data_IF_505436735436
#
_entry.id   IF_505436735436
#
_cell.length_a   1.000
_cell.length_b   1.000
_cell.length_c   1.000
_cell.angle_alpha   90.00
_cell.angle_beta   90.00
_cell.angle_gamma   90.00
#
_symmetry.space_group_name_H-M   'P 1'
#
loop_
_entity.id
_entity.type
_entity.pdbx_description
1 polymer ?
#
# COMPACT_ATOMS: atom_id res chain seq x y z
N UNK A 1 -4.14 -1.91 19.93
CA UNK A 1 -4.33 -2.30 21.76
C UNK A 1 -4.95 -2.69 22.09
N UNK A 2 -6.22 -1.72 22.24
CA UNK A 2 -7.36 -1.18 22.21
C UNK A 2 -7.77 -2.14 22.37
N UNK A 3 -7.63 -2.54 21.24
CA UNK A 3 -9.01 -3.96 20.55
C UNK A 3 -9.01 -5.13 21.59
N UNK A 4 -7.61 -5.65 21.37
CA UNK A 4 -6.96 -6.83 22.04
C UNK A 4 -7.32 -6.71 24.04
N UNK A 5 -7.23 -5.34 24.17
CA UNK A 5 -7.32 -5.47 25.87
C UNK A 5 -9.05 -5.32 25.87
N UNK A 6 -9.71 -5.19 25.42
CA UNK A 6 -11.25 -4.64 26.02
C UNK A 6 -12.36 -5.29 24.67
N UNK A 7 -11.78 -5.20 23.78
CA UNK A 7 -13.03 -5.38 22.94
C UNK A 7 -12.50 -7.05 21.75
N UNK A 8 -12.00 -7.61 22.08
CA UNK A 8 -11.79 -9.10 21.86
C UNK A 8 -12.65 -10.13 21.72
N UNK A 9 -14.02 -9.82 22.25
CA UNK A 9 -14.99 -10.77 21.93
C UNK A 9 -15.46 -10.62 20.19
N UNK A 10 -15.89 -12.24 20.22
CA UNK A 10 -16.34 -12.74 19.15
C UNK A 10 -17.48 -11.42 18.23
N UNK A 11 -18.23 -10.53 19.17
CA UNK A 11 -19.38 -10.21 18.86
C UNK A 11 -18.82 -8.99 17.71
N UNK A 12 -17.55 -8.42 18.08
CA UNK A 12 -16.90 -7.15 17.29
C UNK A 12 -16.51 -7.84 16.14
N UNK A 13 -16.19 -9.15 16.44
CA UNK A 13 -15.58 -9.64 14.53
C UNK A 13 -16.23 -9.43 13.13
N UNK A 14 -17.61 -9.41 13.59
CA UNK A 14 -18.49 -9.00 12.10
C UNK A 14 -18.21 -7.98 11.85
N UNK A 15 -18.66 -6.73 12.87
CA UNK A 15 -18.20 -5.45 12.72
C UNK A 15 -16.71 -5.14 12.46
N UNK A 16 -15.71 -6.00 12.52
CA UNK A 16 -14.45 -5.46 11.69
C UNK A 16 -14.33 -5.89 10.39
N UNK A 17 -14.97 -7.05 9.89
CA UNK A 17 -14.51 -7.84 8.70
C UNK A 17 -15.83 -6.67 7.81
N UNK A 18 -16.92 -6.25 8.56
CA UNK A 18 -17.72 -5.37 7.67
C UNK A 18 -16.90 -3.81 7.37
N UNK A 19 -16.38 -3.15 8.72
CA UNK A 19 -15.59 -2.13 8.27
C UNK A 19 -14.40 -2.57 7.15
N UNK A 20 -13.48 -3.78 7.56
CA UNK A 20 -12.56 -3.41 6.77
C UNK A 20 -12.54 -4.13 5.31
N UNK A 21 -13.97 -4.63 5.07
CA UNK A 21 -14.36 -4.98 3.36
C UNK A 21 -15.34 -4.34 2.72
N UNK A 22 -16.42 -3.84 3.89
CA UNK A 22 -17.32 -2.99 3.05
C UNK A 22 -17.54 -1.37 3.14
N UNK A 23 -16.74 -0.95 4.23
CA UNK A 23 -16.82 0.86 4.33
C UNK A 23 -15.62 1.02 3.90
N UNK A 24 -14.49 0.12 3.80
CA UNK A 24 -13.43 0.05 2.99
C UNK A 24 -13.47 0.45 0.85
N UNK A 25 -14.22 -0.44 0.98
CA UNK A 25 -14.69 -0.25 -0.64
C UNK A 25 -15.22 0.68 -1.23
N UNK A 26 -16.69 1.36 0.16
CA UNK A 26 -17.44 2.46 -0.19
C UNK A 26 -16.33 3.61 0.12
N UNK A 27 -15.28 4.00 0.87
CA UNK A 27 -14.46 4.68 0.51
C UNK A 27 -14.00 4.45 -0.60
N UNK A 28 -12.98 3.64 -1.02
CA UNK A 28 -12.41 3.94 -2.60
C UNK A 28 -13.51 4.32 -3.60
N UNK A 29 -14.39 4.09 -3.52
CA UNK A 29 -15.52 4.07 -4.77
C UNK A 29 -16.10 5.59 -4.71
N UNK A 30 -16.79 6.12 -3.35
CA UNK A 30 -16.24 7.64 -3.48
C UNK A 30 -15.32 8.11 -3.74
N UNK A 31 -14.41 7.96 -3.05
CA UNK A 31 -12.94 8.82 -3.72
C UNK A 31 -12.72 8.82 -4.68
N UNK A 32 -13.22 7.28 -5.50
CA UNK A 32 -12.74 7.58 -6.98
C UNK A 32 -13.56 8.23 -7.70
N UNK A 33 -14.96 8.71 -7.49
CA UNK A 33 -15.60 9.49 -7.88
C UNK A 33 -15.28 10.91 -7.69
N UNK A 34 -15.00 11.02 -6.49
CA UNK A 34 -14.71 12.66 -6.62
C UNK A 34 -13.32 12.85 -7.49
N UNK A 35 -12.51 12.20 -7.98
CA UNK A 35 -11.15 12.36 -8.86
C UNK A 35 -11.62 12.79 -10.31
N UNK A 36 -11.88 13.68 -9.98
CA UNK A 36 -11.70 14.73 -11.71
C UNK A 36 -10.65 13.80 -12.26
N UNK A 37 -11.29 12.96 -13.64
CA UNK A 37 -10.17 12.76 -14.78
C UNK A 37 -9.16 13.55 -14.65
N UNK A 38 -9.66 15.00 -14.87
CA UNK A 38 -8.93 16.27 -15.04
C UNK A 38 -7.56 16.04 -14.18
N UNK A 39 -7.86 15.37 -12.91
CA UNK A 39 -6.68 15.88 -11.99
C UNK A 39 -6.00 14.49 -12.29
N UNK A 40 -6.15 13.28 -12.60
CA UNK A 40 -5.60 12.15 -13.72
C UNK A 40 -4.64 12.99 -14.95
N UNK A 41 -5.05 13.57 -15.37
CA UNK A 41 -4.53 14.47 -16.60
C UNK A 41 -3.46 15.24 -16.19
N UNK A 42 -3.70 15.98 -15.05
CA UNK A 42 -2.18 16.49 -14.46
C UNK A 42 -1.29 15.75 -14.19
N UNK A 43 -1.09 14.48 -13.29
CA UNK A 43 -0.62 13.76 -13.55
C UNK A 43 0.67 13.40 -14.50
N UNK A 44 -0.18 13.50 -15.88
CA UNK A 44 0.84 13.14 -16.82
C UNK A 44 1.46 12.01 -17.22
N UNK A 45 1.66 11.51 -18.26
CA UNK A 45 2.63 10.34 -18.51
C UNK A 45 3.45 10.03 -17.81
N UNK A 46 4.57 10.93 -17.12
CA UNK A 46 5.79 10.73 -16.42
C UNK A 46 4.78 10.50 -15.17
N UNK A 47 4.11 11.07 -14.28
CA UNK A 47 3.75 10.37 -12.89
C UNK A 47 3.51 8.83 -12.75
N UNK A 48 2.45 8.27 -14.02
CA UNK A 48 2.00 7.24 -14.69
C UNK A 48 3.66 6.04 -14.29
N UNK A 49 4.25 6.79 -15.10
CA UNK A 49 5.50 5.85 -15.45
C UNK A 49 6.42 5.53 -14.35
N UNK A 50 6.25 7.08 -13.30
CA UNK A 50 6.73 6.91 -11.74
C UNK A 50 6.18 6.28 -11.16
N UNK A 51 4.66 6.11 -10.77
CA UNK A 51 4.67 5.30 -10.12
C UNK A 51 4.50 3.48 -10.53
N UNK A 52 4.82 3.02 -11.90
CA UNK A 52 5.27 1.71 -12.29
C UNK A 52 6.52 1.17 -11.90
N UNK A 53 7.39 2.61 -11.88
CA UNK A 53 9.13 2.02 -11.97
C UNK A 53 8.77 1.99 -10.09
N UNK A 54 8.53 2.73 -9.27
CA UNK A 54 8.47 2.98 -7.79
C UNK A 54 8.04 1.73 -7.30
N UNK A 55 6.76 1.41 -7.82
CA UNK A 55 5.99 -0.04 -7.27
C UNK A 55 7.11 -1.42 -7.86
N UNK A 56 7.83 -1.42 -8.90
CA UNK A 56 8.60 -2.15 -9.46
C UNK A 56 9.59 -2.48 -8.72
N UNK A 57 10.49 -1.59 -8.45
CA UNK A 57 11.49 -1.54 -7.32
C UNK A 57 11.16 -2.02 -6.16
N UNK A 58 9.78 -1.50 -5.64
CA UNK A 58 9.67 -1.90 -4.00
C UNK A 58 8.93 -3.68 -4.18
N UNK A 59 8.39 -4.07 -5.12
CA UNK A 59 8.47 -5.28 -5.73
C UNK A 59 9.74 -6.21 -5.67
N UNK A 60 10.26 -6.12 -6.13
CA UNK A 60 12.00 -6.61 -6.35
C UNK A 60 12.66 -6.12 -5.24
N UNK A 61 12.80 -5.42 -4.48
CA UNK A 61 13.42 -4.99 -3.44
C UNK A 61 13.07 -5.73 -1.87
N UNK A 62 11.51 -6.02 -1.99
CA UNK A 62 11.15 -6.13 -0.75
C UNK A 62 11.27 -7.95 -0.82
N UNK A 63 11.23 -8.20 -2.10
CA UNK A 63 11.48 -9.74 -2.34
C UNK A 63 12.65 -10.10 -2.34
N UNK A 64 13.67 -9.17 -2.88
CA UNK A 64 15.13 -9.41 -2.50
C UNK A 64 15.78 -9.46 -0.97
N UNK A 65 15.55 -8.09 -0.69
CA UNK A 65 15.75 -7.97 0.63
C UNK A 65 15.53 -9.12 1.86
N UNK A 66 13.79 -9.57 1.55
CA UNK A 66 13.08 -10.71 2.49
C UNK A 66 13.86 -11.83 2.32
N UNK A 67 14.74 -12.34 0.94
CA UNK A 67 15.37 -13.68 0.41
C UNK A 67 16.47 -13.69 1.44
N UNK A 68 17.18 -12.27 1.77
CA UNK A 68 18.30 -12.35 2.11
C UNK A 68 18.27 -12.07 3.78
N UNK A 69 16.98 -11.71 4.34
CA UNK A 69 16.51 -12.18 5.92
C UNK A 69 16.16 -13.70 5.96
N UNK A 70 15.94 -14.17 5.10
CA UNK A 70 15.78 -15.81 5.35
C UNK A 70 13.89 -15.78 5.57
N UNK A 71 13.44 -14.96 5.32
CA UNK A 71 11.72 -15.16 5.25
C UNK A 71 11.31 -15.85 4.17
N UNK A 72 10.03 -16.43 4.32
CA UNK A 72 9.33 -17.38 3.71
C UNK A 72 9.00 -17.12 2.67
N UNK A 73 8.78 -17.19 1.36
CA UNK A 73 8.41 -17.00 0.00
C UNK A 73 7.07 -16.43 -0.04
N UNK A 74 6.31 -16.79 1.27
CA UNK A 74 4.62 -16.06 0.86
C UNK A 74 4.76 -14.99 1.71
N UNK A 75 5.38 -15.11 2.99
CA UNK A 75 5.51 -13.33 3.29
C UNK A 75 6.02 -12.75 3.15
N UNK A 76 7.49 -12.64 1.92
CA UNK A 76 8.07 -11.95 0.95
C UNK A 76 7.29 -11.24 0.38
N UNK A 77 6.23 -12.28 -0.56
CA UNK A 77 5.44 -11.37 -1.17
C UNK A 77 4.43 -10.90 -0.79
N UNK A 78 3.77 -11.08 0.42
CA UNK A 78 3.08 -10.06 1.22
C UNK A 78 3.47 -8.93 1.50
N UNK A 79 4.69 -8.62 2.05
CA UNK A 79 5.71 -7.95 2.31
C UNK A 79 5.93 -6.45 1.00
N UNK A 80 6.15 -7.43 -0.26
CA UNK A 80 5.76 -6.96 -1.52
C UNK A 80 4.78 -5.73 -2.12
N UNK A 81 3.69 -6.55 -2.19
CA UNK A 81 2.29 -6.33 -2.20
C UNK A 81 1.76 -4.84 -1.05
N UNK A 82 2.19 -5.28 0.11
CA UNK A 82 1.63 -4.68 0.59
C UNK A 82 2.40 -3.08 1.18
N UNK A 83 3.89 -3.15 0.52
CA UNK A 83 4.33 -1.88 0.54
C UNK A 83 4.05 -1.35 -0.65
N UNK A 84 4.23 -1.95 -2.10
CA UNK A 84 4.41 -1.28 -3.25
C UNK A 84 2.81 -0.52 -3.46
N UNK A 85 1.26 -1.40 -2.99
CA UNK A 85 0.18 -0.35 -3.35
C UNK A 85 -0.19 -0.10 -2.08
N UNK A 86 -1.13 -0.68 -1.08
CA UNK A 86 -2.06 0.08 -0.29
C UNK A 86 -1.95 -0.94 1.07
N UNK A 87 -0.89 -1.14 1.19
CA UNK A 87 -0.62 -2.02 2.94
C UNK A 87 -1.27 -3.45 3.48
N UNK A 88 -2.40 -2.99 4.48
CA UNK A 88 -3.44 -4.20 4.61
C UNK A 88 -4.45 -4.92 3.84
N UNK A 89 -4.83 -3.76 2.35
CA UNK A 89 -5.67 -4.39 1.59
C UNK A 89 -5.11 -5.00 0.59
N UNK A 90 -4.29 -4.47 -0.07
CA UNK A 90 -2.78 -5.38 -1.10
C UNK A 90 -2.30 -6.30 -0.28
N UNK A 91 -2.29 -6.98 1.06
CA UNK A 91 -1.74 -8.26 1.81
C UNK A 91 -3.42 -9.46 2.02
N UNK A 92 -4.45 -8.37 2.11
CA UNK A 92 -5.66 -9.21 2.08
C UNK A 92 -6.18 -9.92 1.21
N UNK A 93 -5.90 -9.02 -0.25
CA UNK A 93 -5.75 -9.67 -1.58
C UNK A 93 -5.38 -10.69 -2.09
N UNK A 94 -3.67 -10.24 -2.02
CA UNK A 94 -2.60 -11.09 -2.45
C UNK A 94 -2.70 -12.42 -1.53
N UNK A 95 -2.68 -12.97 -0.33
CA UNK A 95 -2.83 -13.56 0.75
C UNK A 95 -3.35 -15.31 0.28
N UNK A 96 -4.77 -14.83 -0.38
CA UNK A 96 -5.51 -15.80 -0.79
C UNK A 96 -4.92 -16.44 -2.24
N UNK A 97 -4.61 -15.59 -2.76
CA UNK A 97 -4.26 -15.82 -4.47
C UNK A 97 -2.55 -17.20 -4.19
N UNK A 98 -1.66 -16.42 -3.29
CA UNK A 98 -0.32 -17.36 -2.78
C UNK A 98 -0.52 -18.02 -1.44
N UNK A 99 -1.92 -18.73 -1.12
CA UNK A 99 -1.84 -19.72 -0.13
C UNK A 99 -0.67 -19.38 1.19
N UNK A 100 -0.92 -17.83 1.36
CA UNK A 100 -0.41 -17.75 2.68
C UNK A 100 -1.17 -17.51 3.92
N UNK A 101 -0.57 -18.36 4.89
CA UNK A 101 -0.98 -18.67 6.21
C UNK A 101 -1.59 -17.07 7.04
N UNK A 102 -2.64 -17.29 7.98
CA UNK A 102 -3.17 -16.14 8.78
C UNK A 102 -2.17 -15.64 9.63
N UNK A 103 -1.09 -16.23 9.73
CA UNK A 103 -0.11 -15.54 10.82
C UNK A 103 0.78 -14.88 10.19
N UNK A 104 1.40 -15.39 8.71
CA UNK A 104 2.10 -14.32 7.74
C UNK A 104 0.97 -12.98 7.76
N UNK A 105 -0.18 -13.49 7.23
CA UNK A 105 -1.14 -11.88 6.81
C UNK A 105 -0.89 -11.16 8.10
N UNK A 106 -1.35 -11.42 9.68
CA UNK A 106 -1.42 -10.86 10.14
C UNK A 106 0.07 -10.20 10.74
N UNK A 107 1.12 -10.52 10.78
CA UNK A 107 2.55 -10.00 10.65
C UNK A 107 2.78 -8.89 9.94
N UNK A 108 2.14 -9.47 8.28
CA UNK A 108 2.95 -8.25 7.78
C UNK A 108 2.01 -7.48 7.36
N UNK A 109 0.33 -7.60 7.68
CA UNK A 109 -0.49 -5.80 7.93
C UNK A 109 0.18 -5.03 8.91
N UNK A 110 0.49 -5.69 10.09
CA UNK A 110 0.98 -5.39 11.41
C UNK A 110 2.49 -4.52 11.53
N UNK A 111 3.21 -4.74 10.54
CA UNK A 111 4.67 -4.34 10.24
C UNK A 111 4.28 -3.27 9.52
N UNK A 112 3.42 -3.49 7.85
CA UNK A 112 3.61 -2.30 7.09
C UNK A 112 2.74 -1.50 7.96
N UNK A 113 1.60 -1.55 8.66
CA UNK A 113 0.93 -0.42 9.66
C UNK A 113 1.56 0.63 10.57
N UNK A 114 2.36 0.00 11.08
CA UNK A 114 3.43 0.31 12.18
C UNK A 114 4.51 1.52 11.32
N UNK A 115 5.34 0.22 10.11
CA UNK A 115 5.87 1.33 9.73
C UNK A 115 4.75 2.65 8.85
N UNK A 116 4.41 2.63 7.82
CA UNK A 116 2.88 3.37 7.39
C UNK A 116 2.65 4.77 8.19
N UNK A 117 2.31 4.25 9.72
CA UNK A 117 2.44 5.64 10.91
C UNK A 117 3.33 6.25 11.03
N UNK A 118 4.77 5.57 10.78
CA UNK A 118 5.87 6.46 11.64
C UNK A 118 6.49 6.96 10.16
N UNK A 119 6.21 6.51 9.01
CA UNK A 119 6.50 7.31 7.70
C UNK A 119 5.66 8.40 7.59
N UNK A 120 4.29 8.49 7.77
CA UNK A 120 3.40 9.42 7.82
C UNK A 120 3.85 10.76 8.46
N UNK A 121 4.42 11.10 9.67
CA UNK A 121 5.02 11.74 10.10
C UNK A 121 6.62 12.60 9.46
N UNK A 122 7.09 11.23 9.38
CA UNK A 122 8.61 11.38 9.14
C UNK A 122 8.56 12.67 7.83
N UNK A 123 7.91 11.84 6.89
CA UNK A 123 7.88 12.31 4.94
C UNK A 123 7.52 14.05 5.01
N UNK A 124 7.00 14.43 5.70
CA UNK A 124 6.87 15.86 5.15
C UNK A 124 7.93 16.96 6.05
N UNK A 125 8.62 15.77 7.18
CA UNK A 125 9.76 16.43 7.38
C UNK A 125 10.76 16.54 6.50
N UNK A 126 11.40 15.25 5.89
CA UNK A 126 11.80 14.62 5.22
C UNK A 126 11.46 15.55 3.64
N UNK A 127 10.32 15.87 3.07
CA UNK A 127 10.21 16.56 2.22
C UNK A 127 10.82 17.99 1.80
N UNK A 128 10.65 18.52 3.28
CA UNK A 128 11.08 19.54 3.37
C UNK A 128 12.95 19.99 3.25
N UNK A 129 13.37 18.85 3.98
CA UNK A 129 15.32 19.24 3.32
C UNK A 129 15.28 18.83 2.47
N UNK A 130 14.76 17.94 1.43
CA UNK A 130 15.09 17.15 0.17
C UNK A 130 14.81 18.17 -0.81
N UNK A 131 13.70 18.66 -0.71
CA UNK A 131 12.83 19.51 -1.82
C UNK A 131 12.16 20.57 -2.10
N UNK A 132 12.58 21.19 -0.06
CA UNK A 132 11.90 21.94 -0.03
C UNK A 132 10.54 22.31 0.07
N UNK A 133 9.89 21.76 0.30
CA UNK A 133 8.46 21.67 -0.02
C UNK A 133 7.87 21.15 -1.88
N UNK A 134 8.59 21.24 -2.87
CA UNK A 134 8.44 21.62 -4.24
C UNK A 134 7.32 20.66 -3.91
N UNK A 135 5.83 20.56 -4.59
CA UNK A 135 5.04 20.30 -4.78
C UNK A 135 4.50 19.00 -5.37
N UNK A 136 5.24 18.82 -6.65
CA UNK A 136 5.12 17.49 -7.15
C UNK A 136 6.42 16.30 -6.88
N UNK A 137 7.19 16.83 -6.01
CA UNK A 137 7.95 15.67 -5.89
C UNK A 137 8.05 15.66 -4.15
N UNK A 138 7.64 16.36 -3.58
CA UNK A 138 6.72 16.22 -2.22
C UNK A 138 5.79 15.07 -2.35
N UNK A 139 4.68 15.77 -3.54
CA UNK A 139 3.86 14.86 -3.88
C UNK A 139 3.90 13.46 -3.76
N UNK A 140 5.02 13.04 -4.94
CA UNK A 140 5.45 11.65 -5.30
C UNK A 140 5.93 11.09 -4.53
N UNK A 141 6.82 11.44 -3.50
CA UNK A 141 7.64 10.97 -1.95
C UNK A 141 6.41 10.38 -1.34
N UNK A 142 5.49 11.50 -1.09
CA UNK A 142 4.18 10.72 0.44
C UNK A 142 3.36 9.92 -0.43
N UNK A 143 2.88 10.38 -1.62
CA UNK A 143 1.58 9.58 -1.76
C UNK A 143 2.43 8.07 -2.59
N UNK A 144 3.80 8.00 -3.17
CA UNK A 144 4.69 6.90 -3.35
C UNK A 144 4.81 6.03 -2.36
N UNK A 145 5.07 6.55 -1.38
CA UNK A 145 5.46 5.89 -0.03
C UNK A 145 4.82 5.55 0.40
N UNK A 146 3.99 5.99 1.37
CA UNK A 146 2.84 5.59 2.07
C UNK A 146 2.04 4.67 1.53
N UNK A 147 1.63 3.75 2.63
CA UNK A 147 0.84 2.61 2.21
C UNK A 147 -0.97 2.72 2.48
N UNK A 148 -1.47 3.89 3.01
CA UNK A 148 -2.64 3.85 3.19
C UNK A 148 -2.88 5.01 2.81
N UNK A 149 -4.11 5.44 1.95
CA UNK A 149 -5.06 6.60 1.74
C UNK A 149 -4.84 7.68 2.92
N UNK A 150 -5.81 7.08 4.22
CA UNK A 150 -5.72 8.30 5.27
C UNK A 150 -3.90 8.67 5.52
N UNK A 151 -3.18 8.04 5.87
CA UNK A 151 -2.16 8.47 5.53
C UNK A 151 -1.23 9.31 4.61
N UNK A 152 -1.80 9.21 3.56
CA UNK A 152 -0.91 9.91 2.34
C UNK A 152 -2.02 11.88 2.58
N UNK A 153 -3.74 11.71 2.91
CA UNK A 153 -3.80 12.25 3.42
C UNK A 153 -3.45 13.28 4.41
N UNK A 154 -3.44 12.49 5.57
CA UNK A 154 -2.75 13.26 7.41
C UNK A 154 -1.39 13.93 6.50
N UNK A 155 -0.84 12.90 5.73
CA UNK A 155 1.17 13.27 5.67
C UNK A 155 0.72 14.45 5.01
N UNK A 156 -0.13 14.93 3.97
CA UNK A 156 0.20 15.74 2.91
C UNK A 156 -0.55 16.76 3.56
N UNK A 157 -1.50 16.83 4.30
CA UNK A 157 -2.24 18.14 5.06
C UNK A 157 -1.19 18.66 6.15
N UNK A 158 -0.11 18.14 6.77
CA UNK A 158 0.73 18.29 7.25
C UNK A 158 1.93 19.31 6.66
N UNK A 159 1.90 19.14 4.94
CA UNK A 159 2.78 20.50 4.19
C UNK A 159 1.38 21.41 3.48
N UNK A 160 0.68 20.91 3.14
CA UNK A 160 -0.58 22.02 1.94
C UNK A 160 -1.68 21.22 1.64
N UNK A 161 -2.44 22.07 1.25
CA UNK A 161 -3.64 21.74 0.22
C UNK A 161 -3.39 20.99 -1.04
N UNK A 162 -2.43 21.27 -1.66
CA UNK A 162 -2.27 21.31 -2.99
C UNK A 162 -1.01 19.73 -2.99
N UNK A 163 -0.03 19.59 -1.85
CA UNK A 163 0.63 19.06 -2.09
C UNK A 163 -0.53 17.32 -1.24
N UNK A 164 -1.32 17.62 -0.42
CA UNK A 164 -2.53 16.71 -0.48
C UNK A 164 -2.95 16.06 -1.68
N UNK A 165 -3.77 17.09 -2.43
CA UNK A 165 -4.56 16.83 -3.51
C UNK A 165 -3.48 15.54 -4.26
N UNK A 166 -2.61 16.16 -4.67
CA UNK A 166 -1.63 15.34 -5.24
C UNK A 166 -1.12 14.60 -5.05
N UNK A 167 -0.81 14.22 -3.90
CA UNK A 167 -0.68 12.98 -3.21
C UNK A 167 -1.22 11.73 -3.28
N UNK A 168 -2.76 12.15 -3.22
CA UNK A 168 -3.83 11.20 -2.86
C UNK A 168 -3.90 10.62 -4.12
N UNK A 169 -3.57 11.61 -5.62
CA UNK A 169 -3.60 11.01 -6.95
C UNK A 169 -2.54 10.10 -7.20
N UNK A 170 -1.23 10.00 -6.87
CA UNK A 170 -0.16 9.20 -7.02
C UNK A 170 -0.95 8.02 -6.02
N UNK A 171 -1.38 8.27 -4.68
CA UNK A 171 -1.80 7.07 -4.36
C UNK A 171 -2.91 6.01 -4.93
N UNK A 172 -4.02 6.78 -5.24
CA UNK A 172 -5.14 6.13 -6.00
C UNK A 172 -4.08 5.74 -7.86
N UNK A 173 -3.70 5.81 -8.55
CA UNK A 173 -2.93 5.28 -9.34
C UNK A 173 -2.61 3.82 -9.01
N UNK A 174 -1.80 3.86 -7.55
CA UNK A 174 -1.33 3.12 -7.18
C UNK A 174 -2.56 1.65 -7.06
N UNK A 175 -3.24 1.77 -6.10
CA UNK A 175 -4.64 0.99 -5.80
C UNK A 175 -4.71 0.97 -7.13
N UNK A 176 -5.17 1.54 -7.91
CA UNK A 176 -5.27 0.95 -9.53
C UNK A 176 -4.90 -0.36 -9.89
N UNK A 177 -3.90 -0.18 -9.76
CA UNK A 177 -2.92 -0.87 -10.13
C UNK A 177 -2.02 -2.16 -9.50
N UNK A 178 -3.24 -2.46 -8.20
CA UNK A 178 -3.29 -3.64 -7.52
C UNK A 178 -3.24 -4.83 -8.46
N UNK A 179 -4.63 -4.44 -8.84
CA UNK A 179 -4.65 -5.85 -9.64
C UNK A 179 -3.81 -6.71 -10.77
N UNK A 180 -2.93 -5.80 -11.28
CA UNK A 180 -1.63 -6.08 -11.87
C UNK A 180 -0.91 -6.81 -11.22
N UNK A 181 -0.55 -6.08 -9.74
CA UNK A 181 0.63 -6.83 -8.91
C UNK A 181 -0.16 -8.34 -8.71
N UNK A 182 -1.37 -8.07 -8.16
CA UNK A 182 -2.07 -9.76 -7.44
C UNK A 182 -1.81 -11.06 -8.79
N UNK A 183 -1.83 -10.26 -10.03
CA UNK A 183 -1.69 -11.22 -10.80
C UNK A 183 -0.22 -11.71 -11.10
N UNK A 184 0.78 -10.87 -11.04
CA UNK A 184 1.91 -10.92 -11.52
C UNK A 184 2.28 -11.56 -10.55
N UNK A 185 1.92 -11.30 -8.86
CA UNK A 185 2.41 -12.24 -7.84
C UNK A 185 1.85 -13.48 -7.40
N UNK A 186 0.66 -13.67 -8.03
CA UNK A 186 0.13 -15.24 -8.21
C UNK A 186 0.99 -15.86 -9.55
N UNK A 187 1.25 -15.68 -10.44
CA UNK A 187 1.96 -15.83 -11.76
C UNK A 187 3.42 -16.53 -11.44
N UNK A 188 3.78 -16.18 -10.56
CA UNK A 188 4.99 -15.97 -9.82
C UNK A 188 5.10 -17.67 -8.44
N UNK A 189 4.13 -17.00 -8.45
CA UNK A 189 3.87 -18.26 -7.29
C UNK A 189 3.75 -19.85 -7.54
N UNK A 190 2.87 -19.74 -8.21
CA UNK A 190 2.55 -20.73 -9.70
C UNK A 190 3.83 -21.28 -10.17
N UNK A 191 4.03 -20.86 -10.67
CA UNK A 191 5.64 -21.04 -11.22
C UNK A 191 6.92 -21.69 -10.12
N UNK A 192 7.09 -21.26 -9.28
CA UNK A 192 7.66 -22.00 -8.10
C UNK A 192 6.93 -22.94 -7.74
N UNK A 193 6.00 -23.40 -7.66
CA UNK A 193 5.74 -24.65 -7.07
C UNK A 193 5.68 -25.61 -8.31
N UNK A 194 5.73 -25.45 -9.32
CA UNK A 194 5.82 -26.29 -10.49
C UNK A 194 7.57 -26.51 -10.59
N UNK A 195 8.26 -25.68 -10.65
CA UNK A 195 10.16 -26.24 -10.31
C UNK A 195 9.91 -27.03 -9.60
N UNK A 196 9.69 -27.20 -8.44
CA UNK A 196 9.60 -27.93 -6.95
C UNK A 196 8.85 -29.36 -7.33
N UNK A 197 8.35 -29.57 -8.55
CA UNK A 197 7.42 -31.19 -8.43
C UNK A 197 8.20 -31.70 -9.65
N UNK A 198 8.48 -31.15 -10.14
CA UNK A 198 9.99 -31.98 -11.11
C UNK A 198 11.28 -32.24 -10.29
#
# INVERSE_FOLDING_TARGET
LAGNLFLGQKVFQKGYKFSETNLLSYSIVLLGGTLSVTKLMELGFNGIFFVIIQMTITIVGAMYIGKKLGFSQNFRMLMASGNAVCGSSAIAATAPVIDASDEDKGIAITVVNITGIFLMFLLPVLSRYLYNHEAVRTSAMIGGTLQSVGQVVASGEMVNEHVKELATIFKIVRVILLVGVIFVLGHIKHKTNHEIVE
#
